data_IF_016589197398
#
_entry.id   IF_016589197398
#
_cell.length_a   1.000
_cell.length_b   1.000
_cell.length_c   1.000
_cell.angle_alpha   90.00
_cell.angle_beta   90.00
_cell.angle_gamma   90.00
#
_symmetry.space_group_name_H-M   'P 1'
#
loop_
_entity.id
_entity.type
_entity.pdbx_description
1 polymer ?
#
# COMPACT_ATOMS: atom_id res chain seq x y z
N UNK A 1 -14.68 10.61 -8.25
CA UNK A 1 -13.78 11.58 -8.88
C UNK A 1 -12.15 11.10 -9.00
N UNK A 2 -12.35 10.12 -8.25
CA UNK A 2 -10.09 9.64 -7.75
C UNK A 2 -9.77 8.41 -8.57
N UNK A 3 -10.54 7.78 -9.37
CA UNK A 3 -10.21 6.44 -9.62
C UNK A 3 -9.37 6.42 -10.86
N UNK A 4 -9.09 7.21 -11.52
CA UNK A 4 -8.43 6.48 -12.81
C UNK A 4 -6.89 7.10 -12.94
N UNK A 5 -6.07 7.75 -12.18
CA UNK A 5 -4.65 8.18 -11.81
C UNK A 5 -3.96 7.37 -10.81
N UNK A 6 -4.76 6.52 -10.41
CA UNK A 6 -3.88 5.14 -9.54
C UNK A 6 -3.77 4.34 -10.07
N UNK A 7 -4.43 3.42 -11.36
CA UNK A 7 -3.85 2.95 -11.96
C UNK A 7 -2.64 2.92 -13.05
N UNK A 8 -2.40 3.77 -13.68
CA UNK A 8 -1.41 3.93 -13.95
C UNK A 8 0.47 4.23 -13.57
N UNK A 9 0.24 4.33 -12.17
CA UNK A 9 0.90 4.91 -11.14
C UNK A 9 1.54 3.78 -10.31
N UNK A 10 0.71 1.96 -10.34
CA UNK A 10 0.96 1.32 -9.81
C UNK A 10 1.33 0.13 -10.58
N UNK A 11 0.97 0.14 -11.85
CA UNK A 11 1.35 -0.56 -13.34
C UNK A 11 2.21 -0.29 -13.93
N UNK A 12 3.72 -1.53 -14.10
CA UNK A 12 4.26 -0.86 -15.12
C UNK A 12 4.19 -0.67 -16.32
N UNK A 13 5.27 -0.46 -17.32
CA UNK A 13 4.81 -0.27 -18.81
C UNK A 13 3.93 -1.21 -19.29
N UNK A 14 2.23 -1.03 -19.62
CA UNK A 14 1.90 -2.20 -20.45
C UNK A 14 2.75 -3.13 -21.34
N UNK A 15 2.93 -4.29 -21.38
CA UNK A 15 4.07 -5.00 -22.52
C UNK A 15 2.33 -5.57 -23.12
N UNK A 16 2.53 -4.82 -24.27
CA UNK A 16 1.20 -5.18 -25.09
C UNK A 16 2.08 -6.43 -25.78
N UNK A 17 1.94 -7.73 -26.17
CA UNK A 17 1.91 -8.67 -26.88
C UNK A 17 1.16 -8.98 -27.62
N UNK A 18 1.11 -7.86 -29.04
CA UNK A 18 0.26 -7.39 -29.95
C UNK A 18 0.52 -8.37 -31.10
N UNK A 19 -0.26 -9.81 -31.31
CA UNK A 19 -0.68 -10.98 -31.78
C UNK A 19 -1.77 -11.39 -32.02
N UNK A 20 -2.74 -10.63 -32.78
CA UNK A 20 -4.19 -11.60 -33.66
C UNK A 20 -5.14 -11.58 -32.43
N UNK A 21 -6.41 -12.05 -33.02
CA UNK A 21 -7.56 -12.13 -32.68
C UNK A 21 -7.89 -12.97 -31.07
N UNK A 22 -8.05 -12.42 -30.15
CA UNK A 22 -7.93 -12.72 -29.13
C UNK A 22 -7.19 -12.08 -28.03
N UNK A 23 -7.35 -10.77 -27.92
CA UNK A 23 -6.14 -10.13 -27.37
C UNK A 23 -6.18 -10.15 -26.03
N UNK A 24 -4.71 -10.30 -25.79
CA UNK A 24 -4.73 -10.37 -24.04
C UNK A 24 -3.72 -9.34 -23.56
N UNK A 25 -3.81 -8.69 -22.38
CA UNK A 25 -3.28 -7.50 -21.96
C UNK A 25 -3.38 -8.54 -20.20
N UNK A 26 -1.60 -8.07 -20.49
CA UNK A 26 -0.95 -8.87 -18.90
C UNK A 26 -0.64 -7.60 -18.29
N UNK A 27 -1.20 -6.85 -16.84
CA UNK A 27 -0.71 -6.00 -16.77
C UNK A 27 0.15 -6.54 -15.32
N UNK A 28 1.24 -5.98 -14.79
CA UNK A 28 2.50 -6.16 -14.04
C UNK A 28 2.12 -5.09 -13.21
N UNK A 29 1.97 -5.87 -11.88
CA UNK A 29 1.98 -5.03 -10.78
C UNK A 29 3.67 -4.32 -10.04
N UNK A 30 3.99 -3.56 -10.25
CA UNK A 30 5.11 -2.78 -9.58
C UNK A 30 4.70 -2.77 -7.87
N UNK A 31 5.58 -4.02 -7.33
CA UNK A 31 5.41 -4.05 -6.11
C UNK A 31 6.21 -3.43 -4.90
N UNK A 32 7.34 -2.74 -5.37
CA UNK A 32 8.16 -1.98 -5.07
C UNK A 32 7.80 -0.48 -4.70
N UNK A 33 6.90 -0.28 -6.02
CA UNK A 33 6.14 1.14 -5.84
C UNK A 33 4.58 0.94 -4.94
N UNK A 34 4.33 -0.55 -4.54
CA UNK A 34 2.93 0.23 -3.66
C UNK A 34 4.14 0.01 -2.31
N UNK A 35 4.63 -0.94 -1.79
CA UNK A 35 5.23 -0.57 -0.72
C UNK A 35 5.91 0.70 0.00
N UNK A 36 6.76 1.71 -1.47
CA UNK A 36 7.19 2.57 -1.15
C UNK A 36 5.79 3.42 -0.79
N UNK A 37 4.95 4.03 -1.70
CA UNK A 37 4.28 4.35 -1.51
C UNK A 37 3.03 4.15 0.08
N UNK A 38 2.86 2.93 0.44
CA UNK A 38 2.49 3.02 1.97
C UNK A 38 3.16 3.09 3.07
N UNK A 39 4.86 3.17 2.85
CA UNK A 39 5.74 3.44 3.94
C UNK A 39 5.53 5.41 3.91
N UNK A 40 5.29 5.86 2.55
CA UNK A 40 5.35 7.03 2.47
C UNK A 40 3.71 7.30 3.61
N UNK A 41 2.43 6.94 2.91
CA UNK A 41 0.93 7.11 3.67
C UNK A 41 1.49 6.94 5.40
N UNK A 42 2.56 5.84 6.20
CA UNK A 42 2.55 5.60 7.12
C UNK A 42 3.25 6.29 7.88
N UNK A 43 4.23 7.07 7.29
CA UNK A 43 5.31 8.50 7.73
C UNK A 43 4.27 10.03 7.91
N UNK A 44 3.72 10.09 6.93
CA UNK A 44 2.42 10.89 6.65
C UNK A 44 1.09 11.16 8.25
N UNK A 45 1.16 9.45 7.86
CA UNK A 45 -0.07 9.12 9.06
C UNK A 45 0.28 9.47 10.55
N UNK A 46 1.61 8.99 10.65
CA UNK A 46 2.60 9.13 12.18
C UNK A 46 2.92 10.56 12.25
N UNK A 47 2.83 11.35 11.30
CA UNK A 47 3.40 13.27 11.33
C UNK A 47 1.65 13.68 12.01
N UNK A 48 0.61 13.05 11.73
CA UNK A 48 -0.60 13.53 11.98
C UNK A 48 -0.89 13.38 13.15
N UNK A 49 -0.65 12.10 13.82
CA UNK A 49 -1.03 11.48 14.88
C UNK A 49 -0.55 12.15 15.82
N UNK A 50 0.90 12.65 15.49
CA UNK A 50 1.87 12.95 16.72
C UNK A 50 1.34 14.58 17.19
N UNK A 51 1.00 14.80 15.68
CA UNK A 51 1.08 16.79 15.84
C UNK A 51 -0.52 16.78 16.74
N UNK A 52 -1.63 15.79 16.61
CA UNK A 52 -2.80 16.32 17.04
C UNK A 52 -3.00 15.27 18.20
N UNK A 53 -1.93 14.80 18.76
CA UNK A 53 -1.83 14.05 20.03
C UNK A 53 -1.84 15.25 21.26
N UNK A 54 -2.50 15.19 22.20
CA UNK A 54 -2.66 16.01 23.50
C UNK A 54 -2.10 15.56 24.88
N UNK A 55 -1.20 16.13 25.22
CA UNK A 55 -0.56 17.14 24.33
C UNK A 55 0.67 16.71 23.36
N UNK A 56 0.59 17.94 22.74
CA UNK A 56 1.26 17.56 21.08
C UNK A 56 2.80 17.15 21.61
N UNK A 57 3.05 16.10 20.87
CA UNK A 57 4.15 15.02 20.80
C UNK A 57 5.41 15.93 19.79
N UNK A 58 6.66 16.01 19.78
CA UNK A 58 7.85 16.72 19.46
C UNK A 58 8.53 15.94 18.73
N UNK A 59 8.83 15.56 17.51
CA UNK A 59 9.71 14.09 17.41
C UNK A 59 10.81 15.43 16.06
N UNK A 60 12.26 14.73 15.63
CA UNK A 60 12.63 14.38 14.99
C UNK A 60 13.35 13.43 13.84
N UNK A 61 13.35 14.00 12.74
CA UNK A 61 14.50 12.91 11.97
C UNK A 61 13.21 11.67 10.87
N UNK A 62 11.89 12.27 11.21
CA UNK A 62 10.93 11.15 10.87
C UNK A 62 11.38 11.26 8.72
N UNK A 63 11.15 9.69 9.18
CA UNK A 63 12.21 9.47 7.67
C UNK A 63 12.00 8.17 7.27
N UNK A 64 11.27 7.98 6.13
CA UNK A 64 11.30 6.87 4.96
C UNK A 64 12.61 5.80 4.44
N UNK A 65 13.18 4.96 5.04
CA UNK A 65 14.62 4.30 4.65
C UNK A 65 14.58 3.21 4.59
N UNK A 66 14.75 2.41 2.92
CA UNK A 66 14.23 0.68 2.53
C UNK A 66 12.70 0.86 3.06
N UNK A 67 12.42 -0.33 4.37
CA UNK A 67 11.68 -0.69 4.24
C UNK A 67 11.17 -0.14 5.46
N UNK A 68 11.45 0.93 6.27
CA UNK A 68 11.73 1.44 7.32
C UNK A 68 11.01 2.33 7.61
N UNK A 69 10.00 3.42 8.81
CA UNK A 69 9.84 4.28 8.94
C UNK A 69 10.53 4.90 10.22
N UNK A 70 11.24 5.71 10.27
CA UNK A 70 11.64 5.98 11.85
C UNK A 70 11.93 7.39 11.99
N UNK A 71 11.68 7.45 13.20
CA UNK A 71 11.97 8.57 14.29
C UNK A 71 12.09 8.79 15.85
N UNK A 72 12.82 9.56 15.89
CA UNK A 72 13.36 10.52 17.09
C UNK A 72 11.90 10.97 18.04
N UNK A 73 11.92 10.74 19.34
CA UNK A 73 10.66 11.30 20.39
C UNK A 73 12.06 12.54 20.87
N UNK A 74 11.63 13.98 21.20
CA UNK A 74 12.22 14.65 21.48
C UNK A 74 12.37 14.66 22.75
N UNK A 75 11.06 14.27 23.42
CA UNK A 75 10.94 14.54 25.21
C UNK A 75 10.77 12.99 25.13
N UNK A 76 12.14 12.27 26.06
CA UNK A 76 12.00 11.40 26.82
C UNK A 76 10.91 11.05 27.51
N UNK A 77 9.95 11.78 28.40
CA UNK A 77 8.64 11.73 29.15
C UNK A 77 7.69 11.24 28.13
N UNK A 78 7.70 11.76 26.80
CA UNK A 78 6.50 11.57 25.89
C UNK A 78 6.97 10.04 24.80
N UNK A 79 7.75 9.68 25.23
CA UNK A 79 8.05 8.44 24.92
C UNK A 79 6.90 6.83 24.99
N UNK A 80 5.87 6.98 25.99
CA UNK A 80 4.66 6.29 26.00
C UNK A 80 3.37 7.01 25.45
N UNK A 81 3.63 8.57 25.56
CA UNK A 81 2.20 8.84 24.84
C UNK A 81 2.44 8.96 23.51
N UNK A 82 3.27 8.90 22.85
CA UNK A 82 3.91 8.41 21.33
C UNK A 82 3.56 7.35 21.08
N UNK A 83 3.64 6.33 21.37
CA UNK A 83 3.51 4.59 21.37
C UNK A 83 2.27 4.62 21.33
N UNK A 84 1.13 5.51 22.26
CA UNK A 84 -0.21 5.18 22.90
C UNK A 84 -0.73 5.86 21.79
N UNK A 85 -0.44 7.48 20.81
CA UNK A 85 -0.64 7.83 20.16
C UNK A 85 -0.34 7.33 18.79
N UNK A 86 0.24 6.55 18.57
CA UNK A 86 1.06 5.37 17.26
C UNK A 86 0.36 4.32 17.23
N UNK A 87 -0.53 3.92 18.42
CA UNK A 87 -0.99 2.58 18.13
C UNK A 87 -1.73 2.13 17.14
N UNK A 88 -2.60 2.92 16.65
CA UNK A 88 -3.44 2.77 15.62
C UNK A 88 -2.55 2.06 13.96
N UNK A 89 -1.51 3.04 13.97
CA UNK A 89 -0.77 2.36 12.94
C UNK A 89 0.27 1.12 13.19
N UNK A 90 0.06 0.09 14.02
CA UNK A 90 1.08 -0.68 15.07
C UNK A 90 -0.21 -1.68 15.04
N UNK A 91 -1.66 -1.58 15.53
CA UNK A 91 -2.40 -2.19 15.29
C UNK A 91 -2.90 -3.25 14.25
N UNK A 92 -2.93 -4.75 13.89
CA UNK A 92 -2.97 -5.84 13.32
C UNK A 92 -4.47 -5.54 12.40
N UNK A 93 -4.32 -5.54 11.23
CA UNK A 93 -5.36 -4.96 10.23
C UNK A 93 -6.37 -6.38 10.34
N UNK A 94 -7.40 -6.08 9.92
CA UNK A 94 -8.49 -7.17 9.53
C UNK A 94 -8.20 -7.92 8.53
N UNK A 95 -7.36 -8.76 8.35
CA UNK A 95 -7.36 -9.55 6.89
C UNK A 95 -8.67 -10.87 6.43
N UNK A 96 -8.62 -11.19 5.46
CA UNK A 96 -9.10 -12.54 4.77
C UNK A 96 -9.33 -13.82 5.84
N UNK A 97 -7.58 -13.73 5.98
CA UNK A 97 -7.24 -15.16 6.17
C UNK A 97 -6.85 -15.22 8.22
N UNK A 98 -7.34 -13.80 8.50
CA UNK A 98 -6.90 -13.54 10.30
C UNK A 98 -5.99 -11.91 9.96
N UNK A 99 -5.55 -11.96 11.34
CA UNK A 99 -5.13 -10.49 11.74
C UNK A 99 -3.89 -10.52 10.89
N UNK A 100 -3.57 -9.10 10.45
CA UNK A 100 -1.94 -8.65 9.75
C UNK A 100 -1.30 -8.27 10.13
N UNK A 101 -0.32 -8.69 10.87
CA UNK A 101 0.77 -7.14 11.53
C UNK A 101 0.99 -6.67 10.18
N UNK A 102 0.70 -5.39 10.13
CA UNK A 102 1.50 -4.85 8.74
C UNK A 102 2.83 -4.15 8.98
N UNK A 103 3.23 -3.41 9.84
CA UNK A 103 4.08 -3.02 10.84
C UNK A 103 4.84 -3.46 11.81
N UNK A 104 6.12 -3.97 11.92
CA UNK A 104 6.96 -4.21 13.47
C UNK A 104 7.06 -2.89 13.65
N UNK A 105 6.98 -2.58 15.39
CA UNK A 105 7.75 -1.70 15.95
C UNK A 105 8.86 -2.01 16.81
N UNK A 106 9.98 -1.20 16.77
CA UNK A 106 11.12 -1.66 17.82
C UNK A 106 11.57 -0.35 17.88
N UNK A 107 11.40 -0.33 19.80
CA UNK A 107 11.84 1.12 20.69
C UNK A 107 12.82 0.27 21.33
N UNK A 108 13.40 -0.79 21.13
CA UNK A 108 14.99 -1.20 21.54
C UNK A 108 16.15 0.40 22.00
N UNK A 109 15.90 0.93 21.17
CA UNK A 109 16.92 2.48 21.53
C UNK A 109 16.13 3.35 22.16
N UNK A 110 16.32 3.63 23.12
CA UNK A 110 15.39 5.03 23.60
C UNK A 110 15.16 6.53 23.18
N UNK A 111 13.80 6.22 22.80
CA UNK A 111 13.22 7.61 22.27
C UNK A 111 13.28 7.47 20.93
N UNK A 112 13.98 6.28 20.05
CA UNK A 112 13.91 6.14 18.62
C UNK A 112 12.75 4.82 18.51
N UNK A 113 11.77 5.04 17.93
CA UNK A 113 10.76 4.36 17.36
C UNK A 113 11.18 3.89 15.60
N UNK A 114 11.07 2.68 15.35
CA UNK A 114 11.83 2.23 14.13
C UNK A 114 10.42 0.90 13.81
N UNK A 115 9.93 1.50 12.73
CA UNK A 115 7.92 0.84 12.21
C UNK A 115 8.65 0.33 10.94
N UNK A 116 8.56 -0.85 10.74
CA UNK A 116 9.73 -2.03 9.90
C UNK A 116 8.22 -2.80 9.46
N UNK A 117 8.10 -2.58 7.97
CA UNK A 117 6.95 -3.46 7.27
C UNK A 117 7.17 -4.88 7.26
N UNK A 118 6.30 -5.32 7.72
CA UNK A 118 6.55 -6.95 7.59
C UNK A 118 6.37 -7.72 6.32
N UNK A 119 6.55 -8.39 5.70
CA UNK A 119 6.22 -9.58 5.02
C UNK A 119 4.90 -9.82 4.53
N UNK A 120 4.49 -10.17 5.97
CA UNK A 120 2.30 -10.60 5.51
C UNK A 120 1.91 -9.26 5.50
N UNK A 121 2.33 -7.87 5.98
CA UNK A 121 2.05 -6.79 5.73
C UNK A 121 2.28 -6.22 4.01
N UNK A 122 3.55 -6.70 3.86
CA UNK A 122 3.57 -6.23 2.18
C UNK A 122 2.46 -7.42 1.29
N UNK A 123 2.70 -8.09 1.46
CA UNK A 123 1.82 -9.42 0.58
C UNK A 123 0.19 -9.05 0.89
N UNK A 124 -0.06 -8.60 2.22
CA UNK A 124 -1.83 -7.64 2.27
C UNK A 124 -1.60 -6.58 1.82
N UNK A 125 -1.20 -5.67 1.30
CA UNK A 125 -1.11 -4.72 0.79
C UNK A 125 -1.17 -4.64 -0.76
N UNK A 126 -0.25 -5.50 -1.60
CA UNK A 126 -0.09 -6.11 -2.75
C UNK A 126 -1.29 -7.07 -2.89
N UNK A 127 -1.84 -8.03 -2.65
CA UNK A 127 -3.24 -8.39 -2.60
C UNK A 127 -4.32 -7.38 -2.78
N UNK A 128 -4.91 -6.04 -1.87
CA UNK A 128 -5.25 -5.16 -1.75
C UNK A 128 -5.57 -4.29 -2.29
N UNK A 129 -4.13 -3.81 -3.54
CA UNK A 129 -4.04 -2.91 -5.03
C UNK A 129 -4.64 -3.94 -5.78
N UNK A 130 -3.94 -5.33 -6.23
CA UNK A 130 -4.67 -6.27 -7.01
C UNK A 130 -6.00 -5.98 -7.30
N UNK A 131 -7.02 -6.03 -6.15
CA UNK A 131 -8.44 -6.48 -5.97
C UNK A 131 -9.04 -5.13 -6.70
N UNK A 132 -8.06 -3.75 -5.76
CA UNK A 132 -8.85 -2.56 -6.31
C UNK A 132 -8.54 -2.01 -7.87
N UNK A 133 -7.14 -2.86 -8.60
CA UNK A 133 -7.26 -2.26 -10.19
C UNK A 133 -7.91 -3.17 -10.81
N UNK A 134 -8.50 -4.26 -10.41
CA UNK A 134 -9.44 -5.28 -11.12
C UNK A 134 -11.17 -4.72 -11.18
N UNK A 135 -11.29 -3.92 -10.29
CA UNK A 135 -12.61 -3.14 -9.80
C UNK A 135 -12.26 -1.78 -10.78
N UNK A 136 -11.12 -1.08 -11.03
CA UNK A 136 -11.03 0.05 -11.54
C UNK A 136 -10.98 -0.59 -13.30
N UNK A 137 -10.44 -1.73 -13.71
CA UNK A 137 -10.53 -1.79 -14.91
C UNK A 137 -11.60 -2.50 -15.37
N UNK A 138 -12.28 -3.33 -14.90
CA UNK A 138 -13.78 -3.62 -15.27
C UNK A 138 -14.26 -2.51 -15.22
N UNK A 139 -14.68 -1.48 -14.40
CA UNK A 139 -15.14 0.14 -14.48
C UNK A 139 -14.82 0.72 -16.09
N UNK A 140 -13.85 0.74 -15.90
CA UNK A 140 -13.28 1.39 -17.30
C UNK A 140 -13.50 0.42 -18.74
N UNK A 141 -13.47 -0.83 -18.55
CA UNK A 141 -14.31 -1.84 -19.69
C UNK A 141 -15.74 -1.62 -20.31
N UNK A 142 -16.18 -1.74 -18.73
CA UNK A 142 -17.29 -1.26 -19.17
C UNK A 142 -18.21 -0.09 -19.85
N UNK A 143 -17.10 0.64 -19.24
CA UNK A 143 -17.44 2.31 -19.94
C UNK A 143 -16.89 2.58 -21.38
N UNK A 144 -16.08 1.70 -22.18
CA UNK A 144 -15.70 1.50 -23.12
C UNK A 144 -16.37 0.68 -23.86
N UNK A 145 -17.69 0.00 -23.58
CA UNK A 145 -18.31 -0.71 -23.88
C UNK A 145 -18.05 -2.46 -24.40
N UNK A 146 -16.80 -2.47 -23.23
CA UNK A 146 -16.36 -4.13 -23.47
C UNK A 146 -16.88 -4.83 -22.40
N UNK A 147 -18.04 -5.23 -22.61
CA UNK A 147 -19.08 -5.49 -21.30
C UNK A 147 -18.79 -7.08 -21.09
N UNK A 148 -18.48 -7.91 -22.48
CA UNK A 148 -17.90 -9.20 -22.06
C UNK A 148 -16.32 -9.69 -22.41
N UNK A 149 -15.67 -8.40 -21.50
CA UNK A 149 -14.02 -8.67 -21.34
C UNK A 149 -14.09 -9.68 -19.91
N UNK A 150 -13.06 -10.24 -19.98
CA UNK A 150 -12.45 -11.54 -18.72
C UNK A 150 -11.41 -10.87 -18.13
N UNK A 151 -11.43 -10.53 -16.78
CA UNK A 151 -9.93 -10.19 -15.93
C UNK A 151 -9.69 -11.14 -14.93
N UNK A 152 -8.67 -11.16 -15.14
CA UNK A 152 -8.31 -12.10 -13.98
C UNK A 152 -7.01 -12.16 -13.08
N UNK A 153 -7.14 -12.71 -12.02
CA UNK A 153 -5.46 -12.57 -11.20
C UNK A 153 -4.84 -13.89 -11.89
N UNK A 154 -3.16 -13.21 -11.91
CA UNK A 154 -2.93 -14.13 -12.09
C UNK A 154 -1.00 -13.97 -10.97
N UNK A 155 -0.21 -14.94 -11.21
CA UNK A 155 0.71 -15.15 -9.93
C UNK A 155 1.77 -13.58 -9.91
N UNK A 156 1.56 -13.18 -11.38
CA UNK A 156 2.27 -11.90 -11.80
C UNK A 156 1.98 -10.34 -11.91
N UNK A 157 0.56 -10.61 -11.81
CA UNK A 157 -0.48 -9.69 -12.02
C UNK A 157 -1.95 -9.51 -12.55
N UNK A 158 -2.27 -8.95 -13.35
CA UNK A 158 -3.61 -9.05 -13.79
C UNK A 158 -3.83 -9.52 -15.17
N UNK A 159 -4.92 -10.58 -15.68
CA UNK A 159 -5.06 -10.55 -17.63
C UNK A 159 -5.94 -10.53 -17.40
N UNK A 160 -6.30 -9.41 -18.86
CA UNK A 160 -7.57 -9.26 -19.46
C UNK A 160 -7.44 -9.65 -20.73
N UNK A 161 -8.89 -10.55 -20.88
CA UNK A 161 -8.70 -10.45 -22.30
C UNK A 161 -10.07 -10.42 -22.98
N UNK A 162 -10.29 -9.56 -24.29
CA UNK A 162 -11.16 -9.39 -24.71
C UNK A 162 -11.77 -10.65 -25.53
N UNK A 163 -13.22 -10.63 -25.83
CA UNK A 163 -13.93 -11.75 -26.20
C UNK A 163 -13.29 -11.62 -27.82
N UNK A 164 -13.41 -13.09 -28.01
CA UNK A 164 -12.82 -13.46 -29.33
C UNK A 164 -13.72 -13.60 -30.54
N UNK A 165 -14.61 -12.60 -31.36
CA UNK A 165 -15.74 -12.46 -32.17
C UNK A 165 -14.65 -13.19 -33.43
#
# INVERSE_FOLDING_TARGET
>A
MIGLALVSMVFGAPAVFASVPGAHVLLHLDTDQVRSRRLEAMRDQIRTLLRDAEPKIHYNGLVVSGLTVQLRISDAAQVEAAKAALRAVVDPLAGKEGPVQEFALDDSEPGLLKFTMTDAGAKYRTSAALTQSIEVIKNRLNELGVADATVQLTDDGILVQAPSV
#
